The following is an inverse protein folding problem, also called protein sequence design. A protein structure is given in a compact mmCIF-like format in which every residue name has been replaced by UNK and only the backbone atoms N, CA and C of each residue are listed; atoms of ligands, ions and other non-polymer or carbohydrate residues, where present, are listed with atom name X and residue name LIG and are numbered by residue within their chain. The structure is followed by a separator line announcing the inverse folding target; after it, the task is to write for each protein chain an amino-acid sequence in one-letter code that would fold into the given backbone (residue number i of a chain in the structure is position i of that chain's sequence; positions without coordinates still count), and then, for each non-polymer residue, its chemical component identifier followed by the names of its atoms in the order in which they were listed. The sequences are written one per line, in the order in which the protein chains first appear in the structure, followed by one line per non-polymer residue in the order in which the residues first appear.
data_IF_121372627888
#
_entry.id   IF_121372627888
#
_cell.length_a   1.000
_cell.length_b   1.000
_cell.length_c   1.000
_cell.angle_alpha   90.00
_cell.angle_beta   90.00
_cell.angle_gamma   90.00
#
_symmetry.space_group_name_H-M   'P 1'
#
loop_
_entity.id
_entity.type
_entity.pdbx_description
1 polymer ?
#
# COMPACT_ATOMS: atom_id res chain seq x y z
N UNK A 1 -40.39 31.77 -13.98
CA UNK A 1 -39.76 29.83 -14.60
C UNK A 1 -38.69 29.78 -13.85
N UNK A 2 -38.57 29.35 -12.43
CA UNK A 2 -37.53 28.60 -11.84
C UNK A 2 -37.29 27.45 -12.41
N UNK A 3 -36.26 27.04 -12.22
CA UNK A 3 -35.39 25.52 -13.00
C UNK A 3 -34.95 25.38 -11.64
N UNK A 4 -35.91 24.42 -11.66
CA UNK A 4 -35.40 22.97 -10.95
C UNK A 4 -34.93 22.02 -11.32
N UNK A 5 -33.10 21.82 -11.32
CA UNK A 5 -32.77 20.91 -11.37
C UNK A 5 -32.39 19.83 -10.96
N UNK A 6 -33.35 18.89 -10.74
CA UNK A 6 -33.38 17.52 -9.90
C UNK A 6 -32.26 16.86 -10.29
N UNK A 7 -31.27 16.62 -9.25
CA UNK A 7 -30.36 15.75 -9.36
C UNK A 7 -30.72 14.28 -9.71
N UNK A 8 -29.78 13.89 -11.18
CA UNK A 8 -30.42 12.45 -11.63
C UNK A 8 -29.31 11.79 -11.24
N UNK A 9 -29.80 10.65 -9.93
CA UNK A 9 -29.02 9.62 -9.43
C UNK A 9 -28.32 8.53 -10.68
N UNK A 10 -27.59 9.47 -11.47
CA UNK A 10 -27.09 8.04 -12.55
C UNK A 10 -26.49 6.82 -11.85
N UNK A 11 -27.11 5.60 -12.04
CA UNK A 11 -26.52 4.85 -11.71
C UNK A 11 -25.40 4.32 -12.75
N UNK A 12 -24.34 4.10 -11.55
CA UNK A 12 -22.88 3.85 -12.60
C UNK A 12 -22.49 2.21 -12.52
N UNK A 13 -23.70 1.61 -12.15
CA UNK A 13 -23.24 0.05 -12.64
C UNK A 13 -23.14 -0.66 -14.19
N UNK A 14 -23.56 0.12 -14.74
CA UNK A 14 -22.64 -0.06 -16.18
C UNK A 14 -21.69 0.71 -16.80
N UNK A 15 -20.84 1.25 -16.07
CA UNK A 15 -19.36 1.75 -16.40
C UNK A 15 -18.45 0.89 -16.43
N UNK A 16 -17.10 0.85 -17.64
CA UNK A 16 -16.12 0.20 -17.50
C UNK A 16 -15.36 0.40 -16.60
N UNK A 17 -15.20 -0.61 -15.32
CA UNK A 17 -14.40 0.09 -14.40
C UNK A 17 -12.54 0.11 -15.32
N UNK A 18 -12.02 0.90 -14.59
CA UNK A 18 -10.69 0.88 -15.24
C UNK A 18 -9.81 -0.09 -14.59
N UNK A 19 -8.96 -1.05 -15.60
CA UNK A 19 -8.13 -2.61 -14.95
C UNK A 19 -7.01 -2.28 -14.51
N UNK A 20 -6.48 -2.64 -13.85
CA UNK A 20 -5.01 -2.78 -14.14
C UNK A 20 -4.29 -3.85 -14.50
N UNK A 21 -3.93 -3.81 -15.83
CA UNK A 21 -2.91 -4.90 -16.35
C UNK A 21 -1.62 -5.45 -15.45
N UNK A 22 -1.30 -6.87 -15.10
CA UNK A 22 -0.69 -7.28 -14.25
C UNK A 22 1.19 -6.43 -14.53
N UNK A 23 1.44 -5.89 -15.78
CA UNK A 23 2.93 -5.60 -16.34
C UNK A 23 3.05 -4.05 -15.36
N UNK A 24 1.46 -3.48 -15.08
CA UNK A 24 1.85 -2.27 -14.13
C UNK A 24 2.54 -2.58 -13.43
N UNK A 25 2.02 -3.58 -12.35
CA UNK A 25 3.13 -3.82 -11.25
C UNK A 25 4.71 -3.17 -11.36
N UNK A 26 5.40 -3.84 -12.34
CA UNK A 26 6.51 -3.45 -13.01
C UNK A 26 6.29 -1.97 -13.11
N UNK A 27 5.73 -1.50 -13.88
CA UNK A 27 5.80 0.25 -14.48
C UNK A 27 6.00 1.15 -13.44
N UNK A 28 5.04 -0.04 -12.27
CA UNK A 28 4.85 1.33 -10.45
C UNK A 28 5.83 1.31 -9.89
N UNK A 29 7.00 0.16 -9.72
CA UNK A 29 8.08 -0.31 -8.97
C UNK A 29 9.33 0.64 -9.45
N UNK A 30 9.26 1.22 -11.08
CA UNK A 30 10.13 2.91 -11.71
C UNK A 30 10.61 3.76 -11.32
N UNK A 31 9.07 4.31 -10.06
CA UNK A 31 8.82 5.45 -9.21
C UNK A 31 10.21 5.74 -8.25
N UNK A 32 10.63 4.58 -7.59
CA UNK A 32 12.12 4.27 -6.92
C UNK A 32 13.16 5.05 -7.71
N UNK A 33 14.25 6.01 -7.43
CA UNK A 33 15.31 5.81 -8.17
C UNK A 33 16.12 4.74 -7.31
N UNK A 34 16.05 4.30 -6.35
CA UNK A 34 16.70 3.97 -5.21
C UNK A 34 16.31 2.91 -4.29
N UNK A 35 16.98 1.63 -4.03
CA UNK A 35 16.50 0.33 -3.03
C UNK A 35 15.74 1.30 -2.16
N UNK A 36 17.14 2.09 -1.17
CA UNK A 36 16.87 2.30 -0.12
C UNK A 36 15.74 3.59 0.04
N UNK A 37 15.06 4.39 -0.91
CA UNK A 37 13.94 4.77 -0.90
C UNK A 37 13.01 4.40 -0.80
N UNK A 38 12.56 2.56 -1.32
CA UNK A 38 12.09 1.54 -1.16
C UNK A 38 11.52 1.17 0.27
N UNK A 39 12.58 0.93 0.85
CA UNK A 39 13.03 0.59 2.14
C UNK A 39 11.91 1.39 3.03
N UNK A 40 12.67 2.96 2.48
CA UNK A 40 11.92 4.27 3.49
C UNK A 40 10.28 4.32 3.73
N UNK A 41 9.97 3.99 2.69
CA UNK A 41 8.07 3.98 2.00
C UNK A 41 7.36 2.89 3.07
N UNK A 42 8.46 1.76 3.23
CA UNK A 42 8.08 0.62 3.70
C UNK A 42 7.92 1.01 5.76
N UNK A 43 9.17 1.59 5.68
CA UNK A 43 9.08 2.14 7.63
C UNK A 43 8.07 3.50 7.65
N UNK A 44 7.72 4.26 6.32
CA UNK A 44 6.31 5.35 6.90
C UNK A 44 5.14 4.79 7.32
N UNK A 45 4.94 3.29 6.13
CA UNK A 45 3.65 3.11 6.69
C UNK A 45 3.78 2.41 8.52
N UNK A 46 4.36 1.76 8.48
CA UNK A 46 4.78 1.56 10.01
C UNK A 46 4.68 2.22 11.21
N UNK A 47 5.93 3.88 10.82
CA UNK A 47 5.67 5.29 11.50
C UNK A 47 4.62 5.84 11.93
N UNK A 48 3.15 5.57 10.21
CA UNK A 48 2.12 6.05 10.53
C UNK A 48 1.35 5.54 11.40
N UNK A 49 1.19 4.09 11.57
CA UNK A 49 0.92 3.46 12.39
C UNK A 49 1.01 3.48 13.85
N UNK A 50 2.43 3.97 13.98
CA UNK A 50 3.06 4.46 15.51
C UNK A 50 1.91 5.50 15.63
N UNK A 51 1.92 6.32 14.79
CA UNK A 51 1.46 8.21 15.55
C UNK A 51 -0.42 7.60 15.71
N UNK A 52 -0.80 6.46 14.97
CA UNK A 52 -2.26 5.90 15.26
C UNK A 52 -2.56 5.58 16.49
N UNK A 53 -1.50 4.55 16.78
CA UNK A 53 -1.57 4.08 18.38
C UNK A 53 -0.88 4.65 19.66
N UNK A 54 -0.18 5.52 19.25
CA UNK A 54 0.68 6.35 20.70
C UNK A 54 1.13 5.70 21.30
N UNK A 55 1.85 4.13 20.94
CA UNK A 55 3.00 3.76 21.39
C UNK A 55 4.30 3.92 20.52
N UNK A 56 5.09 3.32 21.08
CA UNK A 56 6.46 3.00 20.46
C UNK A 56 6.00 1.64 19.46
N UNK A 57 6.83 1.49 17.78
CA UNK A 57 6.42 0.64 17.36
C UNK A 57 7.93 0.28 16.77
N UNK A 58 8.49 -1.24 16.96
CA UNK A 58 9.81 -1.30 16.71
C UNK A 58 9.48 -2.11 15.43
N UNK A 59 10.48 -1.95 14.29
CA UNK A 59 10.82 -2.71 12.63
C UNK A 59 12.06 -3.22 13.06
N UNK A 60 11.63 -4.46 12.41
CA UNK A 60 13.15 -5.46 12.60
C UNK A 60 13.11 -6.08 11.02
N UNK A 61 14.34 -5.46 10.03
CA UNK A 61 14.76 -5.61 8.54
C UNK A 61 15.85 -6.82 8.65
N UNK A 62 15.57 -7.46 8.18
CA UNK A 62 16.64 -8.97 7.65
C UNK A 62 16.25 -9.35 6.51
N UNK A 63 17.69 -10.10 5.67
CA UNK A 63 17.54 -10.91 5.21
C UNK A 63 18.19 -11.91 5.12
N UNK A 64 16.65 -13.11 5.17
CA UNK A 64 17.01 -14.22 5.47
C UNK A 64 16.97 -15.53 4.08
N UNK A 65 16.59 -16.82 3.60
CA UNK A 65 16.33 -17.61 2.67
C UNK A 65 14.98 -17.72 2.68
N UNK A 66 14.51 -17.46 1.91
CA UNK A 66 12.91 -17.73 1.15
C UNK A 66 12.96 -19.67 1.24
N UNK A 67 11.79 -19.77 0.86
CA UNK A 67 11.21 -21.34 0.90
C UNK A 67 11.76 -22.00 -0.20
N UNK A 68 12.10 -21.20 -1.06
CA UNK A 68 12.97 -21.58 -2.46
C UNK A 68 14.50 -21.76 -2.39
N UNK A 69 14.73 -21.01 -1.12
CA UNK A 69 16.30 -20.85 -1.06
C UNK A 69 16.65 -19.67 -1.59
N UNK A 70 15.90 -18.65 -2.20
CA UNK A 70 16.47 -17.76 -2.55
C UNK A 70 16.33 -16.13 -1.21
N UNK A 71 17.39 -15.05 -1.69
CA UNK A 71 17.07 -13.77 -0.56
C UNK A 71 15.70 -13.47 -0.82
N UNK A 72 15.62 -13.72 1.05
CA UNK A 72 13.96 -12.71 0.89
C UNK A 72 14.17 -11.34 2.18
N UNK A 73 14.11 -10.29 1.59
CA UNK A 73 13.76 -9.39 2.58
C UNK A 73 12.60 -8.97 3.33
N UNK A 74 12.98 -9.07 4.69
CA UNK A 74 12.13 -9.23 5.91
C UNK A 74 11.85 -7.87 6.19
N UNK A 75 10.68 -7.40 6.51
CA UNK A 75 10.70 -6.02 7.58
C UNK A 75 9.34 -6.86 8.28
N UNK A 76 9.19 -7.06 9.62
CA UNK A 76 8.50 -6.78 10.49
C UNK A 76 8.46 -5.66 11.52
N UNK A 77 7.11 -4.80 12.03
CA UNK A 77 6.76 -4.45 12.90
C UNK A 77 5.99 -5.00 13.96
N UNK A 78 5.91 -4.66 14.96
CA UNK A 78 4.94 -5.01 16.22
C UNK A 78 3.60 -3.35 16.09
N UNK A 79 3.10 -3.50 15.21
CA UNK A 79 2.27 -2.13 15.20
C UNK A 79 0.89 -3.19 15.52
N UNK A 80 -0.14 -2.35 15.21
CA UNK A 80 -1.66 -2.55 15.24
C UNK A 80 -2.19 -3.93 14.37
N UNK A 81 -1.52 -4.44 13.00
CA UNK A 81 -1.76 -4.83 12.17
C UNK A 81 -3.02 -4.29 11.10
N UNK A 82 -3.42 -5.36 10.18
CA UNK A 82 -4.37 -5.29 9.78
C UNK A 82 -5.04 -5.75 9.75
N UNK A 83 -6.52 -5.91 9.81
CA UNK A 83 -8.10 -6.35 9.42
C UNK A 83 -8.01 -7.10 8.01
N UNK A 84 -8.61 -8.10 7.46
CA UNK A 84 -8.50 -8.63 6.27
C UNK A 84 -9.29 -7.49 5.12
N UNK A 85 -9.98 -6.45 5.41
CA UNK A 85 -10.34 -5.15 4.89
C UNK A 85 -9.56 -4.00 4.92
N UNK A 86 -8.75 -3.83 5.35
CA UNK A 86 -7.65 -2.93 5.57
C UNK A 86 -6.37 -3.45 4.43
N UNK A 87 -5.87 -5.19 4.85
CA UNK A 87 -4.84 -5.92 3.74
C UNK A 87 -5.80 -5.49 2.50
N UNK A 88 -6.61 -5.74 2.30
CA UNK A 88 -7.41 -5.73 1.08
C UNK A 88 -6.91 -4.25 -0.03
N UNK A 89 -7.63 -3.43 1.01
CA UNK A 89 -7.55 -1.65 0.66
C UNK A 89 -5.64 -1.80 0.46
N UNK A 90 -4.85 -1.84 1.27
CA UNK A 90 -3.88 -1.74 1.37
C UNK A 90 -3.16 -2.40 -0.39
N UNK A 91 -3.88 -3.68 -0.78
CA UNK A 91 -3.29 -4.25 -1.86
C UNK A 91 -3.77 -3.49 -3.41
N UNK A 92 -5.64 -2.91 -3.13
CA UNK A 92 -5.70 -2.12 -4.12
C UNK A 92 -5.45 -0.54 -4.54
N UNK A 93 -4.56 -0.56 -5.75
CA UNK A 93 -4.30 1.04 -6.38
C UNK A 93 -5.28 2.54 -5.94
N UNK A 94 -4.65 2.83 -5.74
CA UNK A 94 -5.77 4.12 -5.40
C UNK A 94 -6.56 4.43 -4.08
N UNK A 95 -6.51 3.91 -3.20
CA UNK A 95 -7.11 3.36 -2.26
C UNK A 95 -6.41 4.19 -1.18
N UNK A 96 -6.32 5.43 -0.01
CA UNK A 96 -5.74 5.36 0.62
C UNK A 96 -6.89 5.64 1.98
N UNK A 97 -6.85 5.54 3.35
CA UNK A 97 -7.68 6.12 4.16
C UNK A 97 -7.05 7.15 4.97
N UNK A 98 -6.09 7.78 4.58
CA UNK A 98 -4.86 8.41 5.61
C UNK A 98 -5.14 9.93 5.08
N UNK A 99 -5.83 10.52 6.43
CA UNK A 99 -5.29 11.99 6.64
C UNK A 99 -4.11 12.51 5.86
N UNK A 100 -4.28 13.97 5.70
CA UNK A 100 -3.24 14.96 5.23
C UNK A 100 -1.90 14.78 5.97
N UNK A 101 -2.01 14.02 7.23
CA UNK A 101 -0.63 14.23 8.01
C UNK A 101 -0.09 13.07 8.01
N UNK A 102 -0.39 11.65 7.56
CA UNK A 102 0.75 10.94 7.15
C UNK A 102 1.29 10.67 6.22
N UNK A 103 2.64 10.31 6.25
CA UNK A 103 3.76 10.05 5.03
C UNK A 103 2.54 9.63 3.76
N UNK A 104 1.76 8.56 4.00
CA UNK A 104 1.32 6.85 3.19
C UNK A 104 0.38 7.54 2.58
N UNK A 105 0.49 8.48 1.93
CA UNK A 105 -0.86 9.48 1.31
C UNK A 105 -1.69 8.85 -0.21
N UNK A 106 -0.73 8.33 -0.88
CA UNK A 106 -1.33 7.91 -2.71
C UNK A 106 -1.85 6.35 -2.51
N UNK A 107 -1.82 5.60 -1.66
CA UNK A 107 -2.15 4.53 -1.67
C UNK A 107 -1.40 3.35 -2.74
N UNK A 108 -0.39 3.71 -3.01
CA UNK A 108 1.10 3.24 -3.82
C UNK A 108 1.79 2.27 -3.17
N UNK A 109 2.54 3.45 -2.06
CA UNK A 109 3.95 2.99 -1.84
C UNK A 109 4.29 1.78 -1.43
N UNK A 110 3.32 0.85 -0.67
CA UNK A 110 3.86 -0.70 -0.95
C UNK A 110 3.76 -1.35 -1.96
N UNK A 111 2.93 -1.03 -3.02
CA UNK A 111 3.26 -1.58 -4.15
C UNK A 111 4.33 -1.20 -5.18
N UNK A 112 5.00 0.23 -4.81
CA UNK A 112 5.31 0.43 -5.81
C UNK A 112 6.95 0.14 -5.02
N UNK A 113 7.25 -0.08 -3.77
CA UNK A 113 8.23 -0.27 -3.33
C UNK A 113 8.52 -2.27 -3.12
N UNK A 114 7.37 -2.72 -2.69
CA UNK A 114 7.68 -4.12 -2.86
C UNK A 114 8.03 -5.02 -4.38
N UNK A 115 7.45 -4.04 -5.29
CA UNK A 115 7.57 -4.23 -6.70
C UNK A 115 9.06 -3.97 -7.46
N UNK A 116 9.75 -2.82 -6.47
CA UNK A 116 10.91 -2.76 -6.56
C UNK A 116 12.13 -3.31 -5.83
N UNK A 117 12.08 -4.24 -4.80
CA UNK A 117 12.72 -4.60 -4.07
C UNK A 117 12.83 -6.20 -4.45
N UNK A 118 11.84 -6.70 -4.94
CA UNK A 118 11.32 -8.17 -5.31
C UNK A 118 10.57 -8.54 -6.24
N UNK A 119 10.42 -9.70 -6.78
CA UNK A 119 9.88 -9.83 -7.96
C UNK A 119 8.56 -10.02 -7.29
N UNK A 120 8.16 -10.58 -6.21
CA UNK A 120 6.94 -11.01 -5.63
C UNK A 120 6.98 -10.96 -4.03
N UNK A 121 5.64 -10.42 -3.11
CA UNK A 121 5.67 -9.95 -1.95
C UNK A 121 4.52 -10.90 -1.15
N UNK A 122 4.82 -10.85 -0.10
CA UNK A 122 4.09 -11.69 1.12
C UNK A 122 3.63 -10.99 2.66
N UNK A 123 2.32 -10.68 2.26
CA UNK A 123 2.30 -9.96 3.55
C UNK A 123 1.12 -10.57 4.59
N UNK A 124 1.84 -10.79 5.92
CA UNK A 124 0.90 -11.08 6.77
C UNK A 124 0.34 -9.96 8.11
N UNK A 125 -0.41 -10.19 8.69
CA UNK A 125 -0.96 -9.27 9.48
C UNK A 125 -1.89 -10.03 10.58
N UNK A 126 -2.28 -9.41 11.63
CA UNK A 126 -3.00 -9.97 12.78
C UNK A 126 -4.37 -9.27 12.58
#
# INVERSE_FOLDING_TARGET
SSCHDEPHNVSLDGLERARTHPKFLHSNATSHKWALGAIAELLDNSYDEMQTLGKAVTIHIDVRPGADGEPMLGVKDNGGGMSRAALHRMMSFGVSSSSTSRIGRYGNGFKSSSMRLGADALVLSV
#
